data_IF_154520149107
#
_entry.id   IF_154520149107
#
_cell.length_a   1.000
_cell.length_b   1.000
_cell.length_c   1.000
_cell.angle_alpha   90.00
_cell.angle_beta   90.00
_cell.angle_gamma   90.00
#
_symmetry.space_group_name_H-M   'P 1'
#
loop_
_entity.id
_entity.type
_entity.pdbx_description
1 polymer ?
#
# COMPACT_ATOMS: atom_id res chain seq x y z
N UNK A 1 -12.53 -13.80 -33.24
CA UNK A 1 -11.81 -12.24 -33.32
C UNK A 1 -11.13 -12.36 -34.55
N UNK A 2 -11.33 -11.75 -35.28
CA UNK A 2 -10.66 -11.65 -36.71
C UNK A 2 -9.07 -11.32 -35.90
N UNK A 3 -7.77 -12.03 -36.18
CA UNK A 3 -6.67 -11.53 -36.13
C UNK A 3 -6.39 -10.85 -37.43
N UNK A 4 -6.33 -9.66 -37.77
CA UNK A 4 -5.63 -9.51 -39.60
C UNK A 4 -4.28 -9.54 -39.54
N UNK A 5 -3.97 -10.10 -40.36
CA UNK A 5 -2.45 -10.01 -40.14
C UNK A 5 -2.31 -8.41 -41.22
N UNK A 6 -1.31 -7.73 -40.46
CA UNK A 6 -1.53 -6.71 -40.72
C UNK A 6 0.45 -6.40 -42.02
N UNK A 7 -0.68 -6.10 -43.12
CA UNK A 7 0.00 -6.38 -44.40
C UNK A 7 1.20 -5.20 -44.15
N UNK A 8 2.48 -5.16 -43.27
CA UNK A 8 3.41 -4.06 -43.21
C UNK A 8 3.71 -4.08 -44.47
N UNK A 9 4.13 -2.79 -44.97
CA UNK A 9 5.59 -2.45 -46.20
C UNK A 9 6.75 -2.31 -45.52
N UNK A 10 7.52 -2.93 -46.56
CA UNK A 10 9.24 -2.86 -45.43
C UNK A 10 9.47 -1.47 -45.02
N UNK A 11 8.70 -0.53 -45.65
CA UNK A 11 9.35 0.91 -45.07
C UNK A 11 8.07 1.24 -43.98
N UNK A 12 7.22 0.58 -43.64
CA UNK A 12 6.20 0.75 -42.00
C UNK A 12 6.97 -0.20 -41.32
N UNK A 13 7.70 -0.95 -40.97
CA UNK A 13 8.59 -1.86 -40.72
C UNK A 13 9.94 -0.99 -40.20
N UNK A 14 10.60 -0.57 -41.30
CA UNK A 14 11.59 0.10 -41.01
C UNK A 14 11.53 1.28 -39.93
N UNK A 15 10.41 2.41 -40.47
CA UNK A 15 9.97 3.24 -39.38
C UNK A 15 9.80 2.94 -37.96
N UNK A 16 8.80 1.65 -37.94
CA UNK A 16 8.97 1.36 -36.54
C UNK A 16 9.86 1.38 -35.40
N UNK A 17 11.13 0.30 -36.24
CA UNK A 17 11.97 0.19 -35.81
C UNK A 17 13.16 1.64 -35.26
N UNK A 18 13.49 2.28 -36.33
CA UNK A 18 13.82 4.08 -36.02
C UNK A 18 13.46 4.26 -34.96
N UNK A 19 11.83 4.34 -34.85
CA UNK A 19 10.98 5.07 -33.91
C UNK A 19 11.24 4.25 -32.55
N UNK A 20 11.58 3.20 -32.44
CA UNK A 20 11.94 2.30 -31.36
C UNK A 20 13.50 2.57 -31.02
N UNK A 21 14.17 2.23 -31.78
CA UNK A 21 15.83 2.88 -31.87
C UNK A 21 15.95 4.75 -31.18
N UNK A 22 15.36 5.94 -31.58
CA UNK A 22 15.13 6.84 -31.00
C UNK A 22 14.79 6.88 -29.76
N UNK A 23 13.62 6.53 -29.17
CA UNK A 23 13.04 6.71 -28.20
C UNK A 23 14.18 5.38 -26.78
N UNK A 24 15.02 4.70 -27.33
CA UNK A 24 15.79 3.68 -26.50
C UNK A 24 17.36 4.67 -26.10
N UNK A 25 17.99 5.34 -27.32
CA UNK A 25 18.53 6.57 -27.26
C UNK A 25 17.86 7.58 -26.74
N UNK A 26 17.09 8.15 -26.99
CA UNK A 26 16.60 9.10 -25.52
C UNK A 26 16.60 8.90 -24.05
N UNK A 27 15.99 7.45 -23.67
CA UNK A 27 15.97 6.65 -22.15
C UNK A 27 17.13 6.57 -21.83
N UNK A 28 18.61 6.54 -22.49
CA UNK A 28 19.54 5.95 -22.28
C UNK A 28 20.27 7.35 -21.91
N UNK A 29 20.21 8.11 -22.57
CA UNK A 29 20.87 9.65 -22.61
C UNK A 29 20.12 10.14 -21.20
N UNK A 30 18.37 10.33 -21.08
CA UNK A 30 17.93 11.20 -20.51
C UNK A 30 16.57 10.02 -20.13
N UNK A 31 17.13 9.57 -19.09
CA UNK A 31 15.95 8.03 -18.73
C UNK A 31 15.12 8.65 -17.80
N UNK A 32 13.88 9.12 -18.25
CA UNK A 32 12.44 9.36 -17.60
C UNK A 32 11.75 8.43 -16.98
N UNK A 33 12.63 8.29 -15.46
CA UNK A 33 12.50 7.25 -14.99
C UNK A 33 11.11 7.27 -13.71
N UNK A 34 9.88 6.81 -14.00
CA UNK A 34 8.86 6.57 -12.76
C UNK A 34 9.35 6.56 -11.75
N UNK A 35 10.53 5.52 -11.15
CA UNK A 35 10.96 4.70 -9.92
C UNK A 35 11.73 5.70 -9.65
N UNK A 36 11.17 5.91 -7.84
CA UNK A 36 11.86 6.36 -7.15
C UNK A 36 13.28 5.94 -6.10
N UNK A 37 14.32 6.51 -5.84
CA UNK A 37 15.48 5.81 -4.91
C UNK A 37 15.21 5.43 -3.85
N UNK A 38 14.45 4.40 -3.44
CA UNK A 38 14.45 4.42 -1.89
C UNK A 38 15.77 3.45 -1.29
N UNK A 39 16.31 3.63 -0.34
CA UNK A 39 15.41 4.23 0.64
C UNK A 39 15.69 5.63 0.86
N UNK A 40 16.89 6.50 0.17
CA UNK A 40 17.19 7.90 0.16
C UNK A 40 15.87 8.68 0.06
N UNK A 41 14.80 8.12 -1.30
CA UNK A 41 14.09 8.99 -1.00
C UNK A 41 12.28 8.14 -0.95
N UNK A 42 12.06 9.02 -0.53
CA UNK A 42 10.40 8.31 -0.06
C UNK A 42 9.25 9.39 -0.50
N UNK A 43 8.29 8.41 -1.60
CA UNK A 43 7.07 8.99 -1.85
C UNK A 43 6.24 9.65 -0.63
N UNK A 44 5.73 10.62 -0.81
CA UNK A 44 4.42 11.52 0.06
C UNK A 44 2.88 10.43 -0.03
N UNK A 45 3.01 9.68 1.07
CA UNK A 45 1.74 9.20 0.83
C UNK A 45 0.65 9.92 1.71
N UNK A 46 -0.65 9.18 1.31
CA UNK A 46 -1.72 10.63 1.82
C UNK A 46 -1.83 11.09 3.07
N UNK A 47 -2.31 11.40 4.06
CA UNK A 47 -2.46 11.52 5.20
C UNK A 47 -3.07 10.43 6.15
N UNK A 48 -3.74 9.73 5.21
CA UNK A 48 -5.06 8.94 5.85
C UNK A 48 -4.66 7.66 5.07
N UNK A 49 -3.52 7.49 5.33
CA UNK A 49 -2.71 5.93 4.87
C UNK A 49 -2.63 4.70 6.19
N UNK A 50 -3.61 3.85 5.84
CA UNK A 50 -3.80 2.66 6.88
C UNK A 50 -2.68 2.35 7.21
N UNK A 51 -1.76 2.44 8.02
CA UNK A 51 -0.52 1.40 8.55
C UNK A 51 -0.88 0.98 9.66
N UNK A 52 0.83 0.96 10.60
CA UNK A 52 0.49 -0.21 11.93
C UNK A 52 -0.33 1.19 13.10
N UNK A 53 -0.75 0.32 14.36
CA UNK A 53 -1.53 0.63 14.88
C UNK A 53 -1.50 0.96 15.98
N UNK A 54 -0.94 2.22 16.53
CA UNK A 54 -0.77 2.86 18.16
C UNK A 54 -1.78 2.82 18.86
N UNK A 55 -1.55 2.07 19.84
CA UNK A 55 -2.02 2.53 21.41
C UNK A 55 -1.48 3.39 21.71
N UNK A 56 -2.41 4.29 22.52
CA UNK A 56 -2.63 5.41 23.12
C UNK A 56 -3.66 4.81 24.57
N UNK A 57 -2.40 4.44 25.40
CA UNK A 57 -2.70 3.87 27.06
C UNK A 57 -3.35 4.81 27.45
N UNK A 58 -3.23 6.03 27.65
CA UNK A 58 -3.87 7.18 28.55
C UNK A 58 -5.19 7.08 27.74
N UNK A 59 -5.76 6.86 26.99
CA UNK A 59 -6.95 6.89 26.16
C UNK A 59 -8.13 5.64 26.85
N UNK A 60 -7.37 4.65 26.29
CA UNK A 60 -7.68 3.55 26.38
C UNK A 60 -8.46 3.08 27.84
N UNK A 61 -9.82 2.77 27.46
CA UNK A 61 -10.33 2.33 28.55
C UNK A 61 -11.20 0.71 29.03
N UNK A 62 -10.42 0.43 28.13
CA UNK A 62 -10.33 -1.31 27.64
C UNK A 62 -11.46 -2.06 27.74
N UNK A 63 -12.62 -1.60 27.11
CA UNK A 63 -14.04 -1.54 26.13
C UNK A 63 -14.01 -2.82 25.11
N UNK A 64 -13.10 -3.55 24.98
CA UNK A 64 -12.82 -4.82 24.21
C UNK A 64 -13.74 -4.49 22.55
N UNK A 65 -13.84 -3.61 22.28
CA UNK A 65 -14.65 -3.30 20.85
C UNK A 65 -14.13 -3.48 20.11
N UNK A 66 -12.70 -3.28 20.07
CA UNK A 66 -11.37 -3.25 18.76
C UNK A 66 -11.27 -5.13 18.72
N UNK A 67 -11.38 -5.70 19.93
CA UNK A 67 -11.36 -6.96 19.98
C UNK A 67 -12.70 -7.64 18.62
N UNK A 68 -13.44 -7.21 19.53
CA UNK A 68 -15.11 -7.78 18.56
C UNK A 68 -15.17 -7.40 17.23
N UNK A 69 -14.46 -6.47 17.31
CA UNK A 69 -15.13 -6.04 15.37
C UNK A 69 -13.88 -6.52 14.79
N UNK A 70 -12.85 -7.15 15.06
CA UNK A 70 -11.76 -7.52 14.22
C UNK A 70 -11.96 -8.84 13.11
N UNK A 71 -12.11 -8.44 12.20
CA UNK A 71 -12.57 -9.66 11.45
C UNK A 71 -11.70 -11.18 11.19
N UNK A 72 -10.20 -10.58 11.22
CA UNK A 72 -9.18 -11.13 11.30
C UNK A 72 -9.07 -12.17 12.86
N UNK A 73 -10.09 -11.75 13.97
CA UNK A 73 -9.47 -11.76 15.18
C UNK A 73 -7.89 -11.52 15.68
N UNK A 74 -7.42 -10.77 14.96
CA UNK A 74 -5.67 -10.15 15.13
C UNK A 74 -5.67 -9.43 16.48
N UNK A 75 -6.76 -9.01 17.06
CA UNK A 75 -6.22 -8.37 18.65
C UNK A 75 -6.88 -9.15 19.83
N UNK A 76 -5.67 -9.16 20.79
CA UNK A 76 -6.06 -10.01 21.66
C UNK A 76 -6.07 -8.67 22.89
N UNK A 77 -6.82 -9.20 24.10
CA UNK A 77 -7.06 -8.54 25.31
C UNK A 77 -5.80 -9.10 26.62
N UNK A 78 -4.88 -8.10 27.20
CA UNK A 78 -3.90 -8.56 27.65
C UNK A 78 -4.82 -8.81 29.05
N UNK A 79 -4.12 -9.97 29.94
CA UNK A 79 -4.39 -10.45 31.35
C UNK A 79 -3.95 -9.57 32.55
N UNK A 80 -2.81 -9.28 32.28
CA UNK A 80 -2.17 -8.28 32.90
C UNK A 80 -1.98 -6.99 32.86
N UNK A 81 -2.09 -6.07 33.42
CA UNK A 81 -1.65 -4.57 33.24
C UNK A 81 -3.47 -3.81 32.09
N UNK A 82 -4.22 -3.73 33.10
CA UNK A 82 -5.32 -2.59 32.64
C UNK A 82 -6.14 -3.42 31.37
N UNK A 83 -5.67 -4.18 30.98
CA UNK A 83 -6.68 -5.17 29.78
C UNK A 83 -6.52 -4.91 28.72
N UNK A 84 -4.81 -3.92 27.90
CA UNK A 84 -4.37 -3.36 27.17
C UNK A 84 -4.83 -4.30 25.68
N UNK A 85 -5.46 -4.11 24.52
CA UNK A 85 -5.39 -4.56 23.68
C UNK A 85 -3.72 -4.95 22.53
N UNK A 86 -3.54 -6.01 22.61
CA UNK A 86 -1.79 -6.17 21.87
C UNK A 86 -2.34 -6.80 20.15
N UNK A 87 -1.69 -6.19 19.19
CA UNK A 87 -1.88 -6.67 17.94
C UNK A 87 -1.14 -7.90 17.03
N UNK A 88 -2.11 -8.57 17.13
CA UNK A 88 -0.79 -9.90 16.28
C UNK A 88 -1.20 -9.23 14.93
N UNK A 89 0.50 -8.73 14.02
CA UNK A 89 0.61 -8.25 12.48
C UNK A 89 0.88 -9.38 11.85
N UNK A 90 0.50 -11.00 12.59
CA UNK A 90 0.62 -11.84 10.89
C UNK A 90 -0.73 -11.65 10.90
N UNK A 91 -1.87 -11.61 11.71
CA UNK A 91 -3.51 -11.98 11.16
C UNK A 91 -3.78 -10.78 11.09
N UNK A 92 -3.57 -9.31 11.06
CA UNK A 92 -3.82 -7.89 11.30
C UNK A 92 -4.17 -7.87 9.30
N UNK A 93 -4.92 -7.57 8.98
CA UNK A 93 -4.90 -7.09 7.50
C UNK A 93 -5.36 -5.58 7.14
N UNK A 94 -4.57 -4.91 7.94
CA UNK A 94 -4.71 -3.12 8.10
C UNK A 94 -6.48 -2.66 7.86
N UNK A 95 -7.54 -3.23 7.82
CA UNK A 95 -8.40 -2.82 7.76
C UNK A 95 -9.02 -1.36 8.31
N UNK A 96 -8.60 -0.91 9.86
CA UNK A 96 -8.90 -0.18 10.69
C UNK A 96 -10.28 -0.25 11.11
N UNK A 97 -10.92 -1.23 11.17
CA UNK A 97 -12.13 -1.03 11.79
C UNK A 97 -11.91 -0.94 13.26
N UNK A 98 -10.91 -1.71 14.33
CA UNK A 98 -11.07 -1.04 15.57
C UNK A 98 -10.48 0.88 15.66
N UNK A 99 -9.78 0.95 14.93
CA UNK A 99 -9.29 2.43 15.02
C UNK A 99 -11.31 3.12 14.79
N UNK A 100 -12.11 3.05 14.10
CA UNK A 100 -13.07 3.83 13.63
C UNK A 100 -13.93 3.31 14.86
N UNK A 101 -14.05 2.30 15.45
CA UNK A 101 -14.87 1.40 16.35
C UNK A 101 -14.83 2.19 17.71
N UNK A 102 -13.41 2.60 18.15
CA UNK A 102 -13.28 3.06 19.06
C UNK A 102 -13.06 4.46 19.64
N UNK A 103 -14.78 4.39 20.82
CA UNK A 103 -15.20 5.02 21.12
C UNK A 103 -14.23 6.82 21.65
N UNK A 104 -13.04 6.12 22.41
CA UNK A 104 -12.22 6.92 23.03
C UNK A 104 -10.93 7.58 22.03
N UNK A 105 -10.77 6.80 20.84
CA UNK A 105 -9.62 7.39 19.74
C UNK A 105 -8.07 6.76 20.29
N UNK A 106 -8.38 5.86 20.79
CA UNK A 106 -7.19 5.15 21.55
C UNK A 106 -6.23 4.45 20.70
N UNK A 107 -7.27 3.82 19.56
CA UNK A 107 -6.10 3.07 18.88
C UNK A 107 -6.33 4.13 17.07
#
# INVERSE_FOLDING_TARGET
>A
MKVEKISRSPIAELKRHVDVIQEAFKQALIPDRITIEYPRERRKYPDNLRGFIVLDKSKCISCFRCAQICPANAIQMGFYDNFYPSVDYTKCIFCHFCVESCPTGAL
#
